data_IF_152017271345
#
_entry.id   IF_152017271345
#
_cell.length_a   1.000
_cell.length_b   1.000
_cell.length_c   1.000
_cell.angle_alpha   90.00
_cell.angle_beta   90.00
_cell.angle_gamma   90.00
#
_symmetry.space_group_name_H-M   'P 1'
#
loop_
_entity.id
_entity.type
_entity.pdbx_description
1 polymer ?
#
# COMPACT_ATOMS: atom_id res chain seq x y z
N UNK A 1 5.88 22.68 -1.78
CA UNK A 1 5.89 22.75 -3.15
C UNK A 1 5.51 21.35 -3.47
N UNK A 2 4.47 21.26 -4.18
CA UNK A 2 3.91 19.82 -4.68
C UNK A 2 4.68 19.09 -5.39
N UNK A 3 6.11 19.66 -5.47
CA UNK A 3 6.52 18.89 -7.26
C UNK A 3 7.93 18.24 -6.51
N UNK A 4 7.73 17.46 -5.43
CA UNK A 4 8.85 16.78 -5.02
C UNK A 4 8.47 14.71 -5.47
N UNK A 5 8.85 15.20 -6.56
CA UNK A 5 9.33 13.38 -7.70
C UNK A 5 9.64 12.44 -6.05
N UNK A 6 9.35 11.77 -6.02
CA UNK A 6 9.63 10.62 -5.29
C UNK A 6 10.50 11.03 -4.12
N UNK A 7 10.24 10.45 -2.71
CA UNK A 7 10.82 10.82 -1.64
C UNK A 7 11.48 8.90 -1.74
N UNK A 8 13.21 8.90 -1.59
CA UNK A 8 14.10 7.85 -1.42
C UNK A 8 14.08 7.84 -0.03
N UNK A 9 13.83 8.28 1.14
CA UNK A 9 13.61 8.21 2.39
C UNK A 9 12.44 7.03 2.88
N UNK A 10 13.01 5.81 3.67
CA UNK A 10 12.02 4.61 3.65
C UNK A 10 11.41 4.92 5.23
N UNK A 11 10.57 4.61 5.17
CA UNK A 11 8.93 4.54 6.06
C UNK A 11 9.37 3.40 7.23
N UNK A 12 10.24 4.53 7.95
CA UNK A 12 10.84 3.82 9.27
C UNK A 12 9.86 3.30 10.04
N UNK A 13 8.77 3.27 10.20
CA UNK A 13 7.70 2.81 11.27
C UNK A 13 7.52 1.28 11.10
N UNK A 14 8.01 0.48 10.40
CA UNK A 14 7.77 -0.74 9.89
C UNK A 14 9.36 -1.41 10.52
N UNK A 15 10.86 -0.40 10.91
CA UNK A 15 11.77 -0.68 11.25
C UNK A 15 11.27 -2.06 13.06
N UNK A 16 10.73 -1.91 13.52
CA UNK A 16 10.07 -2.27 14.85
C UNK A 16 9.09 -4.18 14.00
N UNK A 17 8.61 -4.24 12.59
CA UNK A 17 8.15 -5.83 12.57
C UNK A 17 6.96 -4.74 11.51
N UNK A 18 5.84 -5.64 11.53
CA UNK A 18 4.46 -5.02 10.92
C UNK A 18 3.41 -4.70 11.66
N UNK A 19 2.91 -3.89 11.08
CA UNK A 19 2.20 -2.49 11.92
C UNK A 19 0.57 -2.91 11.37
N UNK A 20 -0.70 -3.18 11.85
CA UNK A 20 -1.66 -2.53 11.68
C UNK A 20 -2.03 -1.33 11.25
N UNK A 21 -2.70 -0.69 10.43
CA UNK A 21 -2.68 0.62 10.11
C UNK A 21 -4.30 0.56 9.35
N UNK A 22 -4.71 1.73 9.46
CA UNK A 22 -5.78 2.00 8.55
C UNK A 22 -5.41 3.78 8.00
N UNK A 23 -6.25 3.11 6.67
CA UNK A 23 -6.29 5.25 5.65
C UNK A 23 -7.46 5.59 6.18
N UNK A 24 -6.88 7.17 6.19
CA UNK A 24 -7.98 8.00 6.41
C UNK A 24 -7.44 9.22 5.79
N UNK A 25 -8.55 10.38 5.15
CA UNK A 25 -8.63 11.21 4.45
C UNK A 25 -8.84 10.99 3.23
N UNK A 26 -9.11 12.79 2.69
CA UNK A 26 -9.06 12.63 1.37
C UNK A 26 -8.16 11.87 0.04
N UNK A 27 -6.69 11.81 0.40
CA UNK A 27 -6.28 11.21 -0.36
C UNK A 27 -6.65 9.57 -0.44
N UNK A 28 -7.85 8.74 0.17
CA UNK A 28 -7.52 7.90 -0.07
C UNK A 28 -7.89 6.90 1.51
N UNK A 29 -9.02 6.18 1.34
CA UNK A 29 -9.25 5.44 2.43
C UNK A 29 -9.03 3.69 2.34
N UNK A 30 -8.22 3.40 1.43
CA UNK A 30 -8.25 2.18 0.98
C UNK A 30 -6.83 2.07 0.37
N UNK A 31 -5.83 0.79 -0.10
CA UNK A 31 -4.86 0.47 -0.65
C UNK A 31 -5.50 0.95 -2.23
N UNK A 32 -4.51 1.35 -3.11
CA UNK A 32 -5.12 1.03 -4.50
C UNK A 32 -5.30 -0.44 -4.74
N UNK A 33 -6.39 -0.70 -5.43
CA UNK A 33 -6.96 -2.13 -5.97
C UNK A 33 -6.22 -2.51 -7.67
N UNK A 34 -6.03 -1.41 -7.99
CA UNK A 34 -5.23 -1.36 -9.41
C UNK A 34 -3.74 -1.05 -9.34
N UNK A 35 -3.03 -1.30 -10.48
CA UNK A 35 -1.98 -0.83 -10.74
C UNK A 35 -1.71 0.20 -10.92
N UNK A 36 -0.64 1.25 -9.76
CA UNK A 36 -0.47 2.08 -9.66
C UNK A 36 0.86 2.62 -10.61
N UNK A 37 0.90 3.50 -11.42
CA UNK A 37 2.05 4.01 -12.00
C UNK A 37 3.00 4.49 -11.31
N UNK A 38 4.33 4.29 -11.64
CA UNK A 38 5.77 4.85 -11.00
C UNK A 38 5.14 6.33 -10.79
N UNK A 39 6.08 7.39 -10.00
CA UNK A 39 6.43 7.94 -9.29
C UNK A 39 5.29 8.95 -9.27
N UNK A 40 3.93 8.38 -8.77
CA UNK A 40 3.08 8.44 -8.24
C UNK A 40 3.14 8.62 -6.60
N UNK A 41 1.84 9.46 -5.84
CA UNK A 41 2.06 8.52 -4.45
C UNK A 41 2.67 9.55 -3.79
N UNK A 42 3.54 10.10 -3.81
CA UNK A 42 5.02 10.82 -3.73
C UNK A 42 6.08 9.85 -3.44
N UNK A 43 6.03 8.89 -4.46
CA UNK A 43 7.21 7.92 -4.11
C UNK A 43 7.71 7.50 -5.80
N UNK A 44 8.56 6.74 -5.78
CA UNK A 44 9.11 6.51 -6.84
C UNK A 44 8.74 5.10 -7.21
N UNK A 45 8.45 4.42 -6.22
CA UNK A 45 7.73 2.90 -6.63
C UNK A 45 6.42 2.82 -5.91
N UNK A 46 5.58 2.12 -6.37
CA UNK A 46 4.17 2.52 -6.08
C UNK A 46 3.58 1.20 -5.56
N UNK A 47 2.92 0.71 -4.49
CA UNK A 47 2.71 0.07 -3.87
C UNK A 47 1.04 0.03 -3.79
N UNK A 48 0.34 -1.31 -4.45
CA UNK A 48 -0.88 -1.36 -4.60
C UNK A 48 -1.22 -2.97 -4.45
N UNK A 49 -2.00 -2.72 -3.87
CA UNK A 49 -3.51 -3.98 -3.28
C UNK A 49 -3.51 -5.17 -4.50
N UNK A 50 -2.88 -5.77 -5.16
CA UNK A 50 -3.26 -7.22 -6.35
C UNK A 50 -3.98 -7.99 -5.45
N UNK A 51 -4.30 -8.39 -4.10
CA UNK A 51 -5.37 -9.50 -3.88
C UNK A 51 -6.70 -9.01 -4.21
N UNK A 52 -7.55 -10.03 -3.71
CA UNK A 52 -8.98 -9.39 -3.22
C UNK A 52 -9.39 -8.82 -2.00
N UNK A 53 -10.02 -7.78 -1.73
CA UNK A 53 -10.64 -7.15 -0.64
C UNK A 53 -11.41 -8.52 -0.28
N UNK A 54 -11.38 -8.69 1.50
CA UNK A 54 -11.95 -9.08 1.72
C UNK A 54 -13.66 -8.71 1.97
N UNK A 55 -14.86 -9.87 1.39
CA UNK A 55 -16.05 -9.81 1.09
C UNK A 55 -16.84 -9.42 3.20
N UNK A 56 -15.72 -10.08 3.64
CA UNK A 56 -16.65 -10.73 5.22
C UNK A 56 -16.22 -9.73 6.16
N UNK A 57 -17.09 -9.52 7.00
CA UNK A 57 -16.36 -8.52 8.13
C UNK A 57 -16.18 -9.58 8.93
N UNK A 58 -15.05 -8.78 9.81
CA UNK A 58 -14.26 -9.69 11.08
C UNK A 58 -13.35 -10.68 10.38
N UNK A 59 -13.30 -10.41 8.89
CA UNK A 59 -12.03 -11.56 8.82
C UNK A 59 -10.79 -11.24 8.01
N UNK A 60 -9.78 -11.71 8.77
CA UNK A 60 -8.52 -11.61 8.33
C UNK A 60 -8.21 -12.37 7.45
N UNK A 61 -7.87 -11.79 6.17
CA UNK A 61 -7.50 -12.52 4.59
C UNK A 61 -6.03 -11.55 4.29
N UNK A 62 -5.10 -13.24 4.07
CA UNK A 62 -4.13 -12.65 3.40
C UNK A 62 -4.32 -12.42 1.76
N UNK A 63 -3.30 -11.32 1.83
CA UNK A 63 -3.34 -10.59 0.00
C UNK A 63 -1.92 -9.74 -0.15
N UNK A 64 -1.39 -10.00 -1.19
CA UNK A 64 -0.54 -9.13 -1.80
C UNK A 64 -0.41 -7.78 -2.47
N UNK A 65 0.68 -6.80 -1.98
CA UNK A 65 1.10 -5.48 -2.46
C UNK A 65 1.91 -5.88 -3.71
N UNK A 66 1.80 -5.33 -4.67
CA UNK A 66 2.63 -5.53 -5.66
C UNK A 66 3.29 -3.99 -5.79
N UNK A 67 4.83 -4.09 -6.20
CA UNK A 67 5.13 -2.74 -6.25
C UNK A 67 5.96 -2.10 -7.67
N UNK A 68 5.15 -1.72 -8.25
CA UNK A 68 5.27 -1.12 -9.28
C UNK A 68 6.74 -0.12 -9.51
N UNK A 69 7.50 -0.56 -10.34
CA UNK A 69 9.00 0.49 -11.46
C UNK A 69 8.93 0.32 -12.72
N UNK A 70 9.12 1.09 -13.22
CA UNK A 70 9.41 1.20 -14.93
C UNK A 70 8.68 0.68 -15.22
N UNK A 71 8.31 -0.57 -16.10
CA UNK A 71 7.54 -1.00 -17.05
C UNK A 71 6.61 -2.69 -16.56
N UNK A 72 6.91 -2.44 -14.98
CA UNK A 72 6.11 -3.84 -14.44
C UNK A 72 5.51 -3.22 -13.33
N UNK A 73 4.55 -3.35 -13.36
CA UNK A 73 3.54 -2.75 -12.57
C UNK A 73 3.44 -4.17 -10.88
N UNK A 74 4.56 -4.97 -10.95
CA UNK A 74 4.70 -5.58 -9.51
C UNK A 74 6.31 -6.42 -9.90
N UNK A 75 6.97 -5.15 -9.82
CA UNK A 75 9.09 -5.69 -9.60
C UNK A 75 8.40 -6.13 -8.28
N UNK A 76 8.41 -6.03 -7.15
CA UNK A 76 8.47 -6.84 -6.48
C UNK A 76 7.17 -6.83 -5.28
N UNK A 77 6.64 -7.45 -4.43
CA UNK A 77 5.59 -7.95 -3.52
C UNK A 77 6.24 -8.32 -2.19
N UNK A 78 4.70 -7.82 -1.32
CA UNK A 78 5.08 -8.49 0.02
C UNK A 78 3.32 -8.83 0.41
N UNK A 79 4.11 -10.24 0.90
CA UNK A 79 2.28 -10.36 1.64
C UNK A 79 2.11 -9.63 2.58
N UNK A 80 0.99 -9.05 2.98
CA UNK A 80 0.51 -8.51 4.13
C UNK A 80 -1.30 -9.35 4.66
N UNK A 81 -1.77 -8.83 5.61
CA UNK A 81 -3.03 -9.41 5.73
C UNK A 81 -3.96 -8.06 5.98
N UNK A 82 -5.68 -8.24 5.31
CA UNK A 82 -6.06 -7.46 5.89
C UNK A 82 -7.57 -7.96 6.49
N UNK A 83 -7.98 -6.60 7.04
CA UNK A 83 -9.14 -7.35 7.75
C UNK A 83 -10.40 -6.13 7.35
N UNK A 84 -11.67 -7.10 6.88
CA UNK A 84 -12.69 -5.89 6.79
C UNK A 84 -13.77 -5.76 8.20
N UNK A 85 -13.46 -4.12 8.10
CA UNK A 85 -14.21 -3.70 9.67
C UNK A 85 -15.98 -3.38 9.62
N UNK A 86 -16.09 -3.84 8.14
CA UNK A 86 -17.83 -3.12 7.65
C UNK A 86 -17.54 -2.19 7.29
N UNK A 87 -17.05 -0.80 7.85
CA UNK A 87 -17.09 0.51 6.84
C UNK A 87 -15.48 1.06 6.63
N UNK A 88 -14.82 0.42 6.49
CA UNK A 88 -13.30 0.54 6.70
C UNK A 88 -12.46 -0.57 6.39
N UNK A 89 -11.11 -0.77 6.06
CA UNK A 89 -9.98 -2.35 6.25
C UNK A 89 -8.96 -1.39 7.31
N UNK A 90 -8.39 -2.44 7.10
CA UNK A 90 -7.52 -2.28 8.30
C UNK A 90 -6.48 -3.66 7.78
N UNK A 91 -5.20 -2.88 7.71
CA UNK A 91 -3.67 -3.79 7.16
C UNK A 91 -2.57 -3.87 7.91
N UNK A 92 -2.08 -5.01 7.73
CA UNK A 92 -0.93 -5.46 8.63
C UNK A 92 -0.41 -4.92 7.72
N UNK A 93 0.46 -3.98 7.53
CA UNK A 93 1.61 -3.52 6.23
C UNK A 93 3.00 -3.94 7.07
N UNK A 94 4.03 -4.77 6.01
CA UNK A 94 5.38 -5.02 5.99
C UNK A 94 6.11 -3.46 5.77
N UNK A 95 7.72 -3.62 6.07
CA UNK A 95 8.22 -2.75 5.38
C UNK A 95 8.51 -2.33 3.59
N UNK A 96 8.36 -1.99 2.81
CA UNK A 96 8.60 -1.53 1.76
C UNK A 96 9.93 -2.05 1.00
N UNK A 97 10.21 -2.94 -0.12
CA UNK A 97 10.66 -3.81 -0.04
C UNK A 97 12.27 -2.67 -0.42
N UNK A 98 11.92 -1.30 -0.95
CA UNK A 98 13.29 -0.17 -1.09
C UNK A 98 12.34 0.95 -0.43
N UNK A 99 13.37 1.77 0.15
CA UNK A 99 12.79 2.73 0.71
C UNK A 99 12.37 4.26 -0.13
N UNK A 100 12.56 3.72 -1.42
CA UNK A 100 11.56 4.64 -2.50
C UNK A 100 10.65 4.42 -3.01
N UNK A 101 9.93 3.15 -2.14
CA UNK A 101 8.61 2.26 -2.15
C UNK A 101 7.56 3.35 -1.03
N UNK A 102 6.55 3.12 -1.07
CA UNK A 102 5.41 3.58 -0.44
C UNK A 102 3.76 2.71 -1.01
N UNK A 103 3.13 2.55 -0.15
CA UNK A 103 1.75 1.99 -0.28
C UNK A 103 0.73 3.67 -1.06
N UNK A 104 0.23 3.19 -1.55
CA UNK A 104 -0.21 4.22 -2.62
C UNK A 104 -2.05 3.65 -2.35
N UNK A 105 -3.11 4.61 -1.58
CA UNK A 105 -4.30 4.78 -1.14
C UNK A 105 -4.91 5.74 -2.40
N UNK A 106 -6.59 4.89 -2.21
CA UNK A 106 -7.11 5.53 -3.60
C UNK A 106 -9.03 5.76 -2.50
N UNK A 107 -9.69 6.52 -3.09
CA UNK A 107 -11.41 6.21 -2.92
C UNK A 107 -11.65 5.19 -3.29
N UNK A 108 -12.67 4.09 -2.50
CA UNK A 108 -13.42 3.02 -3.44
C UNK A 108 -13.87 3.81 -4.34
#
# INVERSE_FOLDING_TARGET
>A
NVNAVGSTNCDTIFLSGPRWVRFMGDSGTQLSTTPTDPNQCGTQVTGWYSGLMPAVTQTVTNGQVCFSWHSNSCTWSNTISVTNCGSFYVYELSMPPVCAARYCTNTP
#
